data_IF_707273458877
#
_entry.id   IF_707273458877
#
_cell.length_a   1.000
_cell.length_b   1.000
_cell.length_c   1.000
_cell.angle_alpha   90.00
_cell.angle_beta   90.00
_cell.angle_gamma   90.00
#
_symmetry.space_group_name_H-M   'P 1'
#
loop_
_entity.id
_entity.type
_entity.pdbx_description
1 polymer ?
#
# COMPACT_ATOMS: atom_id res chain seq x y z
N UNK A 1 66.17 -14.25 -29.58
CA UNK A 1 65.78 -13.39 -31.12
C UNK A 1 64.43 -14.59 -31.21
N UNK A 2 63.36 -14.01 -30.76
CA UNK A 2 62.71 -12.77 -31.22
C UNK A 2 62.50 -12.72 -33.46
N UNK A 3 61.28 -12.73 -33.43
CA UNK A 3 59.87 -12.64 -33.21
C UNK A 3 58.70 -13.21 -34.45
N UNK A 4 58.15 -13.56 -33.86
CA UNK A 4 56.49 -13.03 -35.27
C UNK A 4 55.08 -13.44 -34.34
N UNK A 5 54.15 -12.12 -34.11
CA UNK A 5 53.37 -12.39 -33.45
C UNK A 5 52.27 -12.63 -34.15
N UNK A 6 51.27 -13.62 -33.40
CA UNK A 6 49.76 -12.87 -34.14
C UNK A 6 49.08 -13.16 -33.16
N UNK A 7 48.53 -12.63 -31.93
CA UNK A 7 47.41 -12.46 -31.21
C UNK A 7 46.11 -12.46 -31.37
N UNK A 8 45.18 -13.05 -31.61
CA UNK A 8 43.47 -13.05 -31.68
C UNK A 8 43.13 -12.64 -30.24
N UNK A 9 42.86 -11.49 -30.08
CA UNK A 9 41.94 -11.04 -28.94
C UNK A 9 40.43 -11.47 -29.48
N UNK A 10 39.99 -12.34 -28.63
CA UNK A 10 38.57 -12.49 -27.83
C UNK A 10 38.08 -11.35 -27.62
N UNK A 11 37.13 -10.52 -27.84
CA UNK A 11 35.90 -9.61 -27.35
C UNK A 11 35.50 -10.56 -26.29
N UNK A 12 35.00 -9.70 -25.39
CA UNK A 12 34.13 -10.22 -23.77
C UNK A 12 32.39 -10.52 -24.65
N UNK A 13 31.83 -11.88 -24.24
CA UNK A 13 30.74 -12.03 -24.82
C UNK A 13 29.82 -10.84 -23.58
N UNK A 14 28.72 -9.97 -24.12
CA UNK A 14 27.61 -8.95 -23.64
C UNK A 14 26.92 -9.79 -22.81
N UNK A 15 26.71 -9.55 -21.53
CA UNK A 15 25.97 -10.52 -20.34
C UNK A 15 24.50 -9.66 -20.55
N UNK A 16 23.63 -10.35 -21.31
CA UNK A 16 22.45 -10.70 -21.28
C UNK A 16 21.50 -10.86 -19.95
N UNK A 17 21.77 -9.90 -19.35
CA UNK A 17 21.15 -9.56 -18.03
C UNK A 17 19.87 -8.66 -17.83
N UNK A 18 18.73 -8.34 -18.02
CA UNK A 18 18.07 -7.45 -17.62
C UNK A 18 16.85 -7.32 -18.54
N UNK A 19 16.50 -8.45 -19.25
CA UNK A 19 15.15 -8.20 -19.78
C UNK A 19 14.23 -9.17 -19.12
N UNK A 20 13.02 -9.10 -18.35
CA UNK A 20 12.32 -10.04 -18.15
C UNK A 20 11.02 -9.48 -18.75
N UNK A 21 11.03 -10.58 -20.11
CA UNK A 21 9.80 -10.18 -21.07
C UNK A 21 8.64 -10.96 -20.25
N UNK A 22 7.23 -10.00 -19.88
CA UNK A 22 6.24 -10.26 -19.71
C UNK A 22 4.85 -10.75 -20.64
N UNK A 23 5.83 -11.40 -21.31
CA UNK A 23 4.66 -11.50 -22.95
C UNK A 23 4.73 -13.22 -22.41
N UNK A 24 3.83 -13.88 -21.87
CA UNK A 24 3.12 -14.77 -22.31
C UNK A 24 1.61 -14.90 -21.92
N UNK A 25 1.30 -14.45 -23.32
CA UNK A 25 -0.64 -14.68 -24.21
C UNK A 25 0.00 -14.42 -25.33
N UNK A 26 -0.12 -15.29 -26.67
CA UNK A 26 -0.15 -14.37 -27.94
C UNK A 26 -1.98 -14.24 -28.42
N UNK A 27 -2.44 -14.01 -27.38
CA UNK A 27 -4.20 -13.97 -27.69
C UNK A 27 -4.21 -12.01 -27.13
N UNK A 28 -4.57 -11.66 -28.40
CA UNK A 28 -4.94 -10.38 -28.19
C UNK A 28 -6.61 -10.23 -27.51
N UNK A 29 -6.84 -10.34 -26.26
CA UNK A 29 -7.97 -9.94 -25.42
C UNK A 29 -8.48 -8.30 -25.20
N UNK A 30 -9.39 -8.02 -25.91
CA UNK A 30 -9.98 -6.50 -25.85
C UNK A 30 -8.99 -6.43 -24.57
N UNK A 31 -8.49 -5.10 -24.79
CA UNK A 31 -8.04 -4.54 -23.14
C UNK A 31 -9.60 -3.74 -22.64
N UNK A 32 -9.70 -4.63 -21.41
CA UNK A 32 -10.80 -4.38 -20.68
C UNK A 32 -10.36 -2.66 -19.75
N UNK A 33 -10.91 -1.80 -20.20
CA UNK A 33 -10.82 -0.58 -19.95
C UNK A 33 -11.04 -0.81 -18.08
N UNK A 34 -9.85 -0.51 -17.51
CA UNK A 34 -10.33 -0.47 -16.13
C UNK A 34 -10.80 0.89 -15.98
N UNK A 35 -12.40 0.59 -14.97
CA UNK A 35 -12.88 2.43 -14.79
C UNK A 35 -12.12 3.10 -14.62
N UNK A 36 -11.76 4.59 -14.63
CA UNK A 36 -10.97 5.99 -14.98
C UNK A 36 -10.74 5.81 -13.14
N UNK A 37 -11.23 5.30 -11.97
CA UNK A 37 -11.12 5.09 -10.98
C UNK A 37 -9.97 4.62 -10.62
N UNK A 38 -9.44 3.23 -11.33
CA UNK A 38 -8.39 2.36 -10.65
C UNK A 38 -7.15 2.28 -11.51
N UNK A 39 -7.37 3.57 -13.07
CA UNK A 39 -6.07 3.26 -13.80
C UNK A 39 -4.71 3.66 -13.24
N UNK A 40 -5.42 4.71 -12.18
CA UNK A 40 -3.51 5.46 -11.16
C UNK A 40 -2.55 4.33 -10.49
N UNK A 41 -3.48 3.04 -9.94
CA UNK A 41 -2.77 2.09 -9.07
C UNK A 41 -1.79 1.45 -9.92
N UNK A 42 -1.95 1.35 -10.92
CA UNK A 42 -1.07 0.37 -11.92
C UNK A 42 0.27 0.93 -11.71
N UNK A 43 0.53 2.25 -11.22
CA UNK A 43 1.58 2.97 -11.52
C UNK A 43 2.35 3.20 -10.25
N UNK A 44 2.71 2.06 -9.43
CA UNK A 44 3.78 2.06 -8.21
C UNK A 44 5.03 2.20 -8.79
N UNK A 45 5.81 3.22 -8.52
CA UNK A 45 7.41 3.41 -8.96
C UNK A 45 8.12 2.86 -9.92
N UNK A 46 8.08 2.86 -10.93
CA UNK A 46 8.75 2.71 -11.92
C UNK A 46 10.34 3.23 -11.78
N UNK A 47 11.78 2.22 -12.19
CA UNK A 47 12.84 2.77 -11.71
C UNK A 47 12.72 3.30 -13.41
N UNK A 48 13.73 4.75 -13.87
CA UNK A 48 13.47 5.29 -15.10
C UNK A 48 14.93 3.94 -15.89
N UNK A 49 14.40 3.48 -17.23
CA UNK A 49 15.54 2.61 -18.42
C UNK A 49 16.69 4.18 -18.34
N UNK A 50 17.80 3.79 -18.45
CA UNK A 50 19.54 4.16 -18.70
C UNK A 50 18.80 5.05 -20.33
N UNK A 51 18.93 6.01 -20.44
CA UNK A 51 18.99 7.15 -21.70
C UNK A 51 20.08 5.96 -22.44
N UNK A 52 19.92 5.23 -23.98
CA UNK A 52 21.26 5.16 -24.86
C UNK A 52 21.30 6.47 -25.01
N UNK A 53 22.69 6.75 -26.07
CA UNK A 53 22.99 8.47 -26.55
C UNK A 53 22.35 7.65 -27.52
N UNK A 54 21.58 8.11 -28.18
CA UNK A 54 21.20 8.79 -29.57
C UNK A 54 22.26 9.84 -30.13
N UNK A 55 22.90 9.82 -30.99
CA UNK A 55 23.62 10.71 -31.85
C UNK A 55 22.57 11.97 -32.66
N UNK A 56 23.68 13.15 -32.45
CA UNK A 56 22.68 14.51 -33.25
C UNK A 56 22.52 14.25 -34.40
N UNK A 57 21.42 14.91 -35.05
CA UNK A 57 21.42 14.96 -36.09
C UNK A 57 20.91 16.48 -36.37
N UNK A 58 21.72 17.31 -37.51
CA UNK A 58 21.42 18.70 -37.14
C UNK A 58 20.26 19.35 -37.43
N UNK A 59 19.73 20.37 -37.28
CA UNK A 59 18.41 21.01 -36.84
C UNK A 59 18.59 21.62 -37.94
N UNK A 60 17.21 21.13 -38.53
CA UNK A 60 16.18 21.86 -40.10
C UNK A 60 15.36 23.55 -39.01
N UNK A 61 15.65 24.59 -39.89
CA UNK A 61 15.51 25.79 -38.86
C UNK A 61 13.89 26.34 -39.17
N UNK A 62 12.81 25.95 -38.64
CA UNK A 62 11.80 26.90 -38.66
C UNK A 62 11.57 27.71 -37.43
N UNK A 63 11.28 28.76 -37.13
CA UNK A 63 11.23 29.49 -35.94
C UNK A 63 9.77 29.09 -35.73
N UNK A 64 9.05 28.88 -34.82
CA UNK A 64 8.22 29.22 -34.71
C UNK A 64 7.81 28.93 -32.82
N UNK A 65 7.52 30.26 -32.09
CA UNK A 65 7.24 29.80 -30.71
C UNK A 65 6.85 28.76 -30.55
N UNK A 66 7.62 27.60 -29.82
CA UNK A 66 6.96 26.23 -29.03
C UNK A 66 6.19 27.13 -27.83
N UNK A 67 4.10 26.60 -28.52
CA UNK A 67 3.44 26.83 -26.90
C UNK A 67 3.76 25.64 -26.40
N UNK A 68 4.36 25.14 -25.46
CA UNK A 68 4.29 24.24 -24.52
C UNK A 68 2.86 23.79 -23.99
N UNK A 69 2.20 22.69 -24.77
CA UNK A 69 1.01 21.96 -24.31
C UNK A 69 0.63 22.94 -22.72
N UNK A 70 -0.44 23.49 -22.48
CA UNK A 70 -0.67 23.65 -21.62
C UNK A 70 -0.87 23.06 -20.11
N UNK A 71 -0.45 22.14 -18.98
CA UNK A 71 -1.35 21.45 -18.26
C UNK A 71 -2.57 21.29 -18.53
N UNK A 72 -2.89 19.97 -17.99
CA UNK A 72 -4.06 19.55 -17.75
C UNK A 72 -4.93 19.05 -16.78
N UNK A 73 -6.09 19.22 -15.74
CA UNK A 73 -6.11 18.78 -15.14
C UNK A 73 -6.26 17.08 -14.26
N UNK A 74 -5.42 16.80 -13.13
CA UNK A 74 -5.66 16.03 -13.15
C UNK A 74 -6.61 14.99 -12.23
N UNK A 75 -7.14 14.31 -12.41
CA UNK A 75 -8.73 14.20 -12.39
C UNK A 75 -9.53 14.97 -11.34
N UNK A 76 -9.47 15.62 -11.68
CA UNK A 76 -10.38 17.18 -11.04
C UNK A 76 -9.79 18.07 -10.24
N UNK A 77 -7.83 18.06 -10.05
CA UNK A 77 -7.14 18.96 -9.85
C UNK A 77 -6.84 19.82 -10.71
N UNK A 78 -7.25 21.14 -10.43
CA UNK A 78 -6.66 22.25 -11.15
C UNK A 78 -5.50 22.24 -11.65
N UNK A 79 -5.00 22.19 -13.30
CA UNK A 79 -3.79 22.03 -13.36
C UNK A 79 -2.77 23.49 -12.76
N UNK A 80 -3.54 24.47 -12.49
CA UNK A 80 -3.09 25.91 -11.84
C UNK A 80 -2.36 25.91 -10.47
N UNK A 81 -2.67 24.46 -10.15
CA UNK A 81 -1.89 24.15 -8.38
C UNK A 81 -0.44 24.20 -8.59
N UNK A 82 0.34 25.11 -8.20
CA UNK A 82 1.43 24.42 -8.38
C UNK A 82 1.49 23.45 -6.48
N UNK A 83 3.45 22.87 -7.24
CA UNK A 83 4.05 22.12 -6.13
C UNK A 83 4.51 23.41 -4.91
N UNK A 84 4.78 22.91 -3.62
CA UNK A 84 6.31 23.60 -3.25
C UNK A 84 7.30 22.98 -3.87
N UNK A 85 8.16 24.00 -4.10
CA UNK A 85 9.42 24.08 -4.49
C UNK A 85 10.72 24.00 -3.48
N UNK A 86 11.31 23.49 -3.57
CA UNK A 86 12.76 24.06 -2.43
C UNK A 86 13.46 24.70 -3.37
N UNK A 87 14.11 25.66 -2.25
CA UNK A 87 15.26 26.77 -3.00
C UNK A 87 16.19 25.94 -3.97
N UNK A 88 16.68 26.42 -5.09
CA UNK A 88 17.70 25.66 -5.61
C UNK A 88 18.87 26.04 -5.08
N UNK A 89 18.96 24.44 -4.64
CA UNK A 89 20.44 23.97 -4.48
C UNK A 89 21.39 23.84 -5.75
N UNK A 90 22.02 25.17 -5.68
CA UNK A 90 22.96 24.97 -7.01
C UNK A 90 24.33 24.17 -6.85
N UNK A 91 24.29 22.76 -6.79
CA UNK A 91 25.26 22.24 -6.97
C UNK A 91 25.45 21.51 -8.37
N UNK A 92 24.58 21.57 -9.45
CA UNK A 92 24.75 20.50 -10.50
C UNK A 92 24.57 21.82 -11.85
N UNK A 93 25.71 21.16 -12.76
CA UNK A 93 25.40 22.28 -14.48
C UNK A 93 23.72 22.30 -15.00
N UNK A 94 23.11 22.78 -14.91
CA UNK A 94 22.30 22.96 -16.22
C UNK A 94 21.96 22.14 -17.19
N UNK A 95 23.13 21.96 -17.77
CA UNK A 95 22.99 20.62 -18.81
C UNK A 95 22.93 19.15 -18.08
N UNK A 96 23.49 18.84 -17.22
CA UNK A 96 23.35 17.79 -16.53
C UNK A 96 22.57 17.35 -15.36
N UNK A 97 21.22 17.98 -15.25
CA UNK A 97 20.49 17.66 -14.23
C UNK A 97 20.46 16.37 -13.84
N UNK A 98 21.25 15.13 -13.65
CA UNK A 98 20.82 13.48 -13.50
C UNK A 98 19.97 13.45 -12.14
N UNK A 99 20.19 14.64 -11.20
CA UNK A 99 19.45 14.05 -9.98
C UNK A 99 19.46 12.85 -10.02
N UNK A 100 20.67 12.10 -9.69
CA UNK A 100 20.49 10.85 -9.90
C UNK A 100 21.77 10.44 -8.81
N UNK A 101 21.91 9.47 -7.46
CA UNK A 101 22.80 9.02 -7.25
C UNK A 101 22.90 7.55 -7.61
N UNK A 102 24.58 7.55 -7.32
CA UNK A 102 24.61 6.03 -7.80
C UNK A 102 25.38 5.21 -6.70
N UNK A 103 25.04 4.28 -6.40
CA UNK A 103 24.15 3.52 -6.53
C UNK A 103 22.60 3.90 -6.58
N UNK A 104 21.75 3.91 -7.30
CA UNK A 104 20.62 4.68 -7.47
C UNK A 104 20.08 4.50 -5.94
N UNK A 105 19.69 5.55 -5.72
CA UNK A 105 19.07 5.94 -4.23
C UNK A 105 17.67 6.73 -4.31
N UNK A 106 16.47 6.04 -3.48
CA UNK A 106 15.36 6.41 -3.76
C UNK A 106 15.34 8.04 -2.80
N UNK A 107 14.33 9.02 -2.70
CA UNK A 107 13.91 10.11 -2.35
C UNK A 107 15.32 11.01 -2.27
N UNK A 108 16.20 10.84 -3.12
CA UNK A 108 16.61 12.15 -3.50
C UNK A 108 16.17 13.08 -4.90
N UNK A 109 15.29 13.19 -5.37
CA UNK A 109 14.75 13.69 -6.44
C UNK A 109 13.53 14.98 -5.91
N UNK A 110 14.66 15.73 -5.23
CA UNK A 110 13.86 17.01 -4.39
C UNK A 110 13.55 18.31 -5.83
N UNK A 111 12.27 18.32 -5.72
CA UNK A 111 11.46 19.23 -6.88
C UNK A 111 12.66 20.81 -6.13
N UNK A 112 13.20 21.74 -6.96
CA UNK A 112 13.98 22.56 -6.77
C UNK A 112 13.22 23.90 -7.73
N UNK A 113 13.69 25.11 -7.44
CA UNK A 113 13.24 26.59 -8.42
C UNK A 113 13.84 26.27 -9.45
N UNK A 114 13.29 26.16 -10.59
CA UNK A 114 13.78 26.74 -11.96
C UNK A 114 13.48 24.98 -12.51
N UNK A 115 13.30 23.93 -11.97
CA UNK A 115 13.34 22.45 -12.25
C UNK A 115 11.63 22.12 -13.48
N UNK A 116 12.19 21.55 -14.24
CA UNK A 116 10.68 21.17 -14.89
C UNK A 116 10.37 19.72 -14.87
N UNK A 117 8.62 20.39 -14.04
CA UNK A 117 8.11 19.48 -12.91
C UNK A 117 8.08 17.65 -13.95
N UNK A 118 8.10 17.80 -15.59
CA UNK A 118 7.67 16.63 -16.47
C UNK A 118 8.73 16.23 -16.63
N UNK A 119 10.26 16.86 -16.15
CA UNK A 119 11.56 15.95 -16.70
C UNK A 119 11.61 14.56 -16.19
N UNK A 120 11.44 14.09 -14.68
CA UNK A 120 11.05 13.18 -14.19
C UNK A 120 10.17 12.17 -14.38
N UNK A 121 9.38 11.07 -14.20
CA UNK A 121 8.49 10.48 -14.26
C UNK A 121 7.75 10.99 -12.47
N UNK A 122 8.48 10.78 -11.87
CA UNK A 122 8.04 11.12 -9.82
C UNK A 122 9.61 12.11 -9.39
N UNK A 123 8.60 12.80 -8.44
CA UNK A 123 9.03 13.76 -7.51
C UNK A 123 9.09 13.43 -6.16
N UNK A 124 10.10 13.48 -5.07
CA UNK A 124 10.37 12.77 -3.97
C UNK A 124 10.21 13.82 -3.04
N UNK A 125 9.71 13.29 -1.91
CA UNK A 125 9.23 14.65 -0.66
C UNK A 125 8.11 16.02 -1.20
N UNK A 126 7.50 15.93 -1.82
CA UNK A 126 6.52 17.07 -2.66
C UNK A 126 5.66 17.28 -1.60
N UNK A 127 5.63 18.57 -0.96
CA UNK A 127 4.82 19.10 -0.38
C UNK A 127 3.14 19.82 -1.11
N UNK A 128 2.07 19.72 -0.67
CA UNK A 128 1.09 20.24 -1.48
C UNK A 128 1.20 21.95 -0.96
N UNK A 129 1.19 23.03 -1.76
CA UNK A 129 0.49 24.34 -1.14
C UNK A 129 -0.53 24.34 -0.79
N UNK A 130 -1.35 25.81 0.51
CA UNK A 130 -2.19 26.31 0.99
C UNK A 130 -3.73 25.61 0.04
N UNK A 131 -3.41 26.30 -1.18
CA UNK A 131 -4.64 26.06 -2.10
C UNK A 131 -5.28 24.66 -2.50
N UNK A 132 -4.23 23.71 -2.71
CA UNK A 132 -4.86 22.57 -2.85
C UNK A 132 -5.24 21.70 -1.47
N UNK A 133 -4.40 22.46 -0.23
CA UNK A 133 -4.62 21.89 0.90
C UNK A 133 -6.32 22.51 1.34
N UNK A 134 -6.86 23.45 0.89
CA UNK A 134 -8.15 23.96 1.00
C UNK A 134 -9.35 23.38 0.00
N UNK A 135 -8.26 23.13 -1.37
CA UNK A 135 -9.45 22.23 -2.56
C UNK A 135 -9.30 20.79 -1.86
N UNK A 136 -8.95 20.41 -1.55
CA UNK A 136 -8.83 18.99 -0.42
C UNK A 136 -9.63 18.68 0.61
N UNK A 137 -10.00 19.92 1.15
CA UNK A 137 -10.71 19.91 2.23
C UNK A 137 -12.17 20.08 1.54
N UNK A 138 -12.48 21.16 0.78
CA UNK A 138 -13.27 20.98 -0.22
C UNK A 138 -14.39 20.17 -0.87
N UNK A 139 -13.26 18.93 -1.44
CA UNK A 139 -13.50 17.79 -2.00
C UNK A 139 -14.19 16.65 -0.64
N UNK A 140 -13.18 17.11 0.54
CA UNK A 140 -14.26 16.17 1.33
C UNK A 140 -15.19 16.23 1.94
N UNK A 141 -15.75 17.48 2.06
CA UNK A 141 -16.93 18.30 2.48
C UNK A 141 -17.96 17.57 1.08
N UNK A 142 -17.74 17.87 -0.11
CA UNK A 142 -18.73 17.09 -1.02
C UNK A 142 -18.73 15.77 -1.26
N UNK A 143 -17.76 15.15 -0.29
CA UNK A 143 -18.19 13.26 -0.39
C UNK A 143 -19.05 12.89 0.90
N UNK A 144 -18.80 13.94 1.81
CA UNK A 144 -19.61 13.62 3.03
C UNK A 144 -20.71 13.62 2.80
N UNK A 145 -21.69 14.97 2.04
CA UNK A 145 -22.53 15.39 1.42
C UNK A 145 -23.53 14.25 0.59
N UNK A 146 -22.80 13.28 -0.04
CA UNK A 146 -23.56 12.22 -0.77
C UNK A 146 -22.61 10.65 -0.21
N UNK A 147 -22.80 10.52 1.06
CA UNK A 147 -22.65 9.25 1.51
C UNK A 147 -22.90 7.83 0.81
N UNK A 148 -21.85 6.96 1.15
CA UNK A 148 -22.63 5.53 0.59
C UNK A 148 -24.03 5.18 1.36
N UNK A 149 -25.50 4.60 0.25
CA UNK A 149 -26.60 4.27 1.18
C UNK A 149 -26.42 3.43 2.48
N UNK A 150 -26.80 3.06 3.26
CA UNK A 150 -26.76 2.85 4.46
C UNK A 150 -27.34 0.70 4.45
N UNK A 151 -27.61 0.20 2.97
CA UNK A 151 -27.66 -0.67 2.61
C UNK A 151 -26.49 -1.04 1.58
N UNK A 152 -25.97 -0.36 1.01
CA UNK A 152 -24.56 -0.55 0.47
C UNK A 152 -23.47 -0.81 1.79
N UNK A 153 -23.43 0.38 2.58
CA UNK A 153 -22.36 0.38 3.60
C UNK A 153 -22.71 -1.30 4.64
N UNK A 154 -23.77 -1.39 4.87
CA UNK A 154 -23.91 -2.88 5.24
C UNK A 154 -23.48 -3.79 4.49
N UNK A 155 -23.49 -3.93 3.19
CA UNK A 155 -23.06 -5.38 2.07
C UNK A 155 -21.85 -4.94 2.25
N UNK A 156 -21.04 -3.57 1.99
CA UNK A 156 -19.46 -3.89 2.02
C UNK A 156 -18.79 -4.16 3.11
N UNK A 157 -19.74 -4.15 4.35
CA UNK A 157 -18.91 -4.46 5.39
C UNK A 157 -19.10 -5.72 6.10
N UNK A 158 -20.38 -6.68 5.26
CA UNK A 158 -20.76 -7.88 6.38
C UNK A 158 -19.96 -9.16 4.80
N UNK A 159 -19.71 -8.99 4.09
CA UNK A 159 -18.80 -9.83 3.49
C UNK A 159 -18.02 -9.04 2.33
N UNK A 160 -16.75 -8.65 3.04
CA UNK A 160 -15.63 -8.08 2.63
C UNK A 160 -14.78 -8.85 1.69
N UNK A 161 -14.67 -10.11 1.91
CA UNK A 161 -13.82 -10.96 1.14
C UNK A 161 -14.71 -11.56 -0.28
N UNK A 162 -15.89 -11.15 -0.25
CA UNK A 162 -16.84 -11.50 -1.92
C UNK A 162 -16.00 -10.50 -2.92
N UNK A 163 -15.73 -8.86 -2.52
CA UNK A 163 -15.09 -8.02 -3.12
C UNK A 163 -13.96 -8.53 -3.80
N UNK A 164 -12.80 -8.68 -2.77
CA UNK A 164 -11.66 -9.68 -3.04
C UNK A 164 -11.44 -10.47 -3.76
N UNK A 165 -12.53 -11.52 -3.67
CA UNK A 165 -12.62 -12.78 -4.62
C UNK A 165 -12.60 -12.04 -5.97
N UNK A 166 -13.87 -11.28 -6.27
CA UNK A 166 -14.32 -10.58 -7.69
C UNK A 166 -13.37 -9.47 -7.98
N UNK A 167 -12.46 -9.23 -7.27
CA UNK A 167 -11.42 -8.26 -7.94
C UNK A 167 -10.05 -8.99 -8.86
N UNK A 168 -9.62 -10.09 -7.36
CA UNK A 168 -8.74 -11.39 -7.89
C UNK A 168 -9.42 -12.01 -9.25
N UNK A 169 -10.29 -12.74 -9.27
CA UNK A 169 -10.88 -13.36 -10.46
C UNK A 169 -10.60 -12.49 -11.78
N UNK A 170 -11.26 -11.20 -11.51
CA UNK A 170 -11.06 -10.56 -12.90
C UNK A 170 -9.30 -10.10 -13.18
N UNK A 171 -8.64 -9.55 -12.23
CA UNK A 171 -7.86 -9.12 -12.64
C UNK A 171 -6.36 -10.02 -12.63
N UNK A 172 -6.89 -11.38 -11.62
CA UNK A 172 -5.35 -12.32 -12.18
C UNK A 172 -4.08 -11.57 -11.24
N UNK A 173 -3.02 -12.17 -12.28
CA UNK A 173 -2.17 -11.43 -12.22
C UNK A 173 -1.13 -10.02 -12.30
N UNK A 174 -2.06 -9.89 -13.22
CA UNK A 174 -2.16 -8.92 -14.14
C UNK A 174 -1.88 -7.32 -13.60
N UNK A 175 -2.69 -6.82 -12.46
CA UNK A 175 -2.86 -5.51 -11.94
C UNK A 175 -2.03 -4.93 -10.93
N UNK A 176 -1.30 -5.80 -10.05
CA UNK A 176 -0.37 -5.15 -9.26
C UNK A 176 1.35 -5.74 -10.02
N UNK A 177 2.27 -4.56 -10.33
CA UNK A 177 3.57 -4.53 -10.41
C UNK A 177 4.34 -5.75 -9.13
N UNK A 178 5.45 -6.63 -9.80
CA UNK A 178 6.75 -7.08 -8.33
C UNK A 178 6.78 -5.70 -7.68
N UNK A 179 6.72 -6.09 -6.74
CA UNK A 179 7.33 -4.92 -5.45
C UNK A 179 8.96 -5.10 -5.23
N UNK A 180 10.21 -5.17 -6.57
CA UNK A 180 11.65 -5.53 -6.53
C UNK A 180 11.85 -4.42 -6.03
N UNK A 181 11.13 -2.98 -5.32
CA UNK A 181 11.94 -1.61 -4.57
C UNK A 181 11.50 -2.15 -3.35
N UNK A 182 11.31 -2.75 -2.67
CA UNK A 182 10.76 -3.17 -1.47
C UNK A 182 12.05 -3.44 -0.38
N UNK A 183 12.68 -4.06 -0.96
CA UNK A 183 14.29 -4.57 -0.63
C UNK A 183 15.10 -3.20 -0.43
N UNK A 184 14.57 -1.39 -1.40
CA UNK A 184 15.50 -1.13 -1.16
C UNK A 184 15.15 -0.26 0.49
N UNK A 185 14.17 -0.26 0.61
CA UNK A 185 13.19 0.33 1.35
C UNK A 185 12.98 -0.11 2.73
N UNK A 186 13.36 -1.74 2.68
CA UNK A 186 13.34 -2.48 3.88
C UNK A 186 14.64 -3.17 3.52
N UNK A 187 15.71 -3.10 3.91
CA UNK A 187 17.05 -3.89 3.92
C UNK A 187 16.88 -5.02 4.36
N UNK A 188 16.49 -5.16 5.10
CA UNK A 188 15.89 -6.45 5.80
C UNK A 188 15.41 -7.76 5.12
N UNK A 189 15.17 -7.60 4.00
CA UNK A 189 14.37 -8.11 2.73
C UNK A 189 15.51 -8.89 2.51
N UNK A 190 16.80 -8.00 1.97
CA UNK A 190 17.83 -8.48 1.21
C UNK A 190 18.54 -9.41 2.29
N UNK A 191 18.59 -8.86 3.14
CA UNK A 191 19.27 -9.75 4.45
C UNK A 191 19.02 -10.94 4.52
N UNK A 192 17.53 -11.26 4.65
CA UNK A 192 17.25 -12.73 4.86
C UNK A 192 17.14 -13.74 3.49
N UNK A 193 17.50 -13.15 2.85
CA UNK A 193 17.71 -14.11 1.25
C UNK A 193 19.46 -14.40 1.51
N UNK A 194 19.97 -14.38 2.15
CA UNK A 194 21.58 -14.86 2.02
C UNK A 194 21.88 -15.54 2.77
N UNK A 195 22.64 -16.46 2.36
CA UNK A 195 22.86 -17.99 2.96
C UNK A 195 22.89 -18.44 4.29
N UNK A 196 23.57 -17.17 4.45
CA UNK A 196 24.25 -17.00 6.02
C UNK A 196 22.78 -16.27 7.22
N UNK A 197 21.76 -16.44 6.74
CA UNK A 197 20.66 -15.22 7.21
C UNK A 197 20.21 -16.38 8.67
N UNK A 198 20.32 -17.62 8.66
CA UNK A 198 20.36 -18.95 9.59
C UNK A 198 18.38 -19.13 9.08
N UNK A 199 17.91 -19.53 9.97
CA UNK A 199 16.48 -20.15 10.08
C UNK A 199 15.42 -18.54 9.94
N UNK A 200 14.60 -18.03 8.85
CA UNK A 200 13.85 -17.48 8.63
C UNK A 200 12.79 -17.40 8.58
N UNK A 201 11.81 -17.18 9.54
CA UNK A 201 10.25 -17.36 9.26
C UNK A 201 9.54 -15.61 8.85
N UNK A 202 9.09 -15.40 7.23
CA UNK A 202 8.49 -14.47 6.80
C UNK A 202 6.97 -14.55 6.74
N UNK A 203 5.58 -13.95 7.66
CA UNK A 203 4.64 -13.63 7.06
C UNK A 203 4.20 -12.76 5.87
N UNK A 204 3.76 -12.36 4.91
CA UNK A 204 3.12 -11.99 4.01
C UNK A 204 1.72 -11.67 4.24
N UNK A 205 0.90 -10.95 4.89
CA UNK A 205 -0.13 -10.68 5.29
C UNK A 205 -1.38 -9.62 3.95
N UNK A 206 -1.87 -10.18 3.28
CA UNK A 206 -2.99 -9.61 2.09
C UNK A 206 -1.64 -9.73 1.08
N UNK A 207 -1.24 -11.19 0.73
CA UNK A 207 0.11 -10.97 0.08
C UNK A 207 -0.70 -11.07 -1.56
N UNK A 208 -1.53 -11.19 -1.67
CA UNK A 208 -2.41 -11.00 -3.20
C UNK A 208 -2.09 -11.85 -4.60
N UNK A 209 -1.66 -11.39 -5.22
CA UNK A 209 -1.01 -12.26 -5.99
C UNK A 209 0.61 -13.14 -6.10
N UNK A 210 0.89 -12.81 -4.94
CA UNK A 210 2.51 -12.66 -4.32
C UNK A 210 3.59 -11.90 -5.02
N UNK A 211 3.15 -10.28 -5.20
CA UNK A 211 4.23 -9.54 -6.23
C UNK A 211 4.77 -9.22 -5.37
N UNK A 212 5.14 -9.95 -3.63
CA UNK A 212 6.04 -9.32 -3.10
C UNK A 212 6.91 -11.09 -2.52
N UNK A 213 6.22 -12.12 -2.44
CA UNK A 213 6.42 -13.36 -1.99
C UNK A 213 7.66 -13.60 -3.23
N UNK A 214 7.29 -13.40 -4.37
CA UNK A 214 8.18 -14.30 -5.64
C UNK A 214 9.25 -13.40 -6.10
N UNK A 215 9.47 -12.55 -5.66
CA UNK A 215 10.49 -11.63 -5.97
C UNK A 215 11.63 -11.69 -4.87
N UNK A 216 11.26 -11.97 -3.61
CA UNK A 216 11.75 -12.19 -2.59
C UNK A 216 12.41 -14.01 -2.81
N UNK A 217 11.65 -14.67 -3.15
CA UNK A 217 11.82 -16.15 -3.28
C UNK A 217 12.70 -16.29 -4.70
N UNK A 218 12.99 -15.30 -5.63
CA UNK A 218 13.32 -15.24 -7.11
C UNK A 218 15.03 -14.95 -6.59
N UNK A 219 15.18 -14.07 -5.24
CA UNK A 219 16.41 -13.37 -5.00
C UNK A 219 17.52 -14.42 -3.81
N UNK A 220 16.46 -15.93 -3.04
CA UNK A 220 16.43 -16.11 -2.13
C UNK A 220 17.58 -17.67 -2.13
N UNK A 221 18.87 -17.14 -1.46
CA UNK A 221 20.18 -18.22 -1.53
C UNK A 221 20.06 -19.03 0.05
N UNK A 222 19.07 -18.39 0.70
CA UNK A 222 18.97 -19.12 2.63
C UNK A 222 18.41 -20.18 2.36
N UNK A 223 18.50 -21.20 2.56
CA UNK A 223 18.02 -22.61 2.55
C UNK A 223 16.90 -22.69 3.89
N UNK A 224 17.26 -22.01 4.86
CA UNK A 224 16.33 -21.74 6.11
C UNK A 224 15.43 -20.77 5.76
N UNK A 225 14.96 -20.17 4.64
CA UNK A 225 13.93 -18.79 4.29
C UNK A 225 12.57 -19.65 4.29
N UNK A 226 11.66 -19.53 5.12
CA UNK A 226 10.23 -20.08 4.98
C UNK A 226 8.92 -18.49 4.88
N UNK A 227 8.37 -18.01 3.67
CA UNK A 227 7.61 -17.75 3.25
C UNK A 227 5.87 -17.85 3.62
N UNK A 228 5.42 -17.66 4.41
CA UNK A 228 3.44 -17.65 4.78
C UNK A 228 3.11 -16.10 3.72
N UNK A 229 2.34 -16.96 2.58
CA UNK A 229 1.86 -15.88 1.88
C UNK A 229 0.29 -16.01 2.48
N UNK A 230 -0.77 -15.05 3.33
CA UNK A 230 -1.70 -15.03 3.29
C UNK A 230 -2.57 -14.12 2.87
N UNK A 231 -4.05 -14.53 2.33
CA UNK A 231 -4.32 -13.39 2.00
C UNK A 231 -6.06 -13.54 2.09
N UNK A 232 -6.93 -12.66 2.31
CA UNK A 232 -8.30 -13.30 2.65
C UNK A 232 -9.02 -13.38 1.21
N UNK A 233 -8.71 -13.39 0.43
CA UNK A 233 -9.45 -13.49 -0.64
C UNK A 233 -8.83 -15.50 -0.99
N UNK A 234 -9.54 -16.05 -1.00
CA UNK A 234 -9.16 -17.48 -1.61
C UNK A 234 -9.20 -17.37 -3.48
N UNK A 235 -8.84 -16.53 -4.27
CA UNK A 235 -8.50 -16.63 -5.10
C UNK A 235 -7.59 -15.76 -5.71
N UNK A 236 -7.30 -14.84 -4.48
CA UNK A 236 -5.56 -14.42 -4.28
C UNK A 236 -4.44 -15.89 -4.35
N UNK A 237 -5.10 -16.39 -3.20
CA UNK A 237 -4.25 -17.85 -3.00
C UNK A 237 -4.42 -19.03 -4.00
N UNK A 238 -5.06 -19.04 -4.90
CA UNK A 238 -5.60 -19.91 -5.85
C UNK A 238 -4.47 -19.46 -7.01
N UNK A 239 -3.82 -17.77 -7.28
CA UNK A 239 -3.16 -17.60 -7.86
C UNK A 239 -1.72 -17.78 -7.17
N UNK A 240 -1.06 -17.43 -6.02
CA UNK A 240 -0.01 -18.18 -5.80
C UNK A 240 -0.02 -19.03 -5.69
N UNK A 241 -0.63 -19.88 -5.21
CA UNK A 241 -0.59 -21.66 -5.77
C UNK A 241 -0.04 -22.31 -6.90
N UNK A 242 -0.75 -21.12 -8.12
CA UNK A 242 -0.42 -21.35 -9.34
C UNK A 242 0.83 -20.82 -10.38
N UNK A 243 1.63 -20.61 -9.13
CA UNK A 243 2.76 -19.42 -10.08
C UNK A 243 3.68 -20.45 -10.24
N UNK A 244 4.89 -20.45 -11.23
CA UNK A 244 5.69 -21.53 -11.36
C UNK A 244 6.85 -21.43 -9.75
N UNK A 245 6.90 -20.42 -9.25
CA UNK A 245 7.82 -20.58 -8.83
C UNK A 245 7.60 -21.05 -6.99
N UNK A 246 6.21 -21.30 -7.15
CA UNK A 246 5.36 -22.12 -5.86
C UNK A 246 5.99 -23.55 -5.50
N UNK A 247 6.63 -23.14 -4.32
CA UNK A 247 7.03 -24.55 -3.86
C UNK A 247 6.71 -24.76 -2.04
N UNK A 248 6.51 -25.82 -1.97
CA UNK A 248 6.03 -25.94 -0.56
C UNK A 248 7.25 -25.95 0.40
N UNK A 249 8.08 -26.24 0.16
CA UNK A 249 9.79 -25.97 0.59
C UNK A 249 9.89 -24.58 1.38
N UNK A 250 9.90 -23.28 0.70
CA UNK A 250 10.24 -22.61 0.57
C UNK A 250 8.62 -20.97 0.59
N UNK A 251 7.74 -21.34 0.51
CA UNK A 251 6.57 -20.93 0.19
C UNK A 251 5.29 -21.45 1.41
N UNK A 252 4.46 -21.55 1.39
CA UNK A 252 3.09 -21.67 1.73
C UNK A 252 2.12 -20.76 1.91
N UNK A 253 1.02 -20.93 1.08
CA UNK A 253 -0.01 -19.35 0.79
C UNK A 253 -1.15 -20.16 1.36
N UNK A 254 -2.01 -19.68 1.91
CA UNK A 254 -3.11 -19.73 2.83
C UNK A 254 -4.68 -18.68 3.30
N UNK A 255 -5.60 -19.10 3.06
CA UNK A 255 -6.49 -17.89 3.49
C UNK A 255 -6.91 -17.73 4.90
N UNK A 256 -6.88 -16.30 4.75
CA UNK A 256 -6.38 -16.36 6.55
C UNK A 256 -6.95 -14.55 6.16
N UNK A 257 -7.76 -14.42 7.75
CA UNK A 257 -8.46 -13.43 7.96
C UNK A 257 -7.36 -12.57 9.25
N UNK A 258 -6.56 -11.75 9.05
CA UNK A 258 -5.73 -10.94 9.57
C UNK A 258 -6.64 -10.68 11.26
N UNK A 259 -7.95 -10.33 10.95
CA UNK A 259 -8.66 -9.95 12.18
C UNK A 259 -9.79 -10.66 12.80
N UNK A 260 -9.49 -11.80 12.18
CA UNK A 260 -10.37 -12.92 12.72
C UNK A 260 -10.13 -13.35 14.03
N UNK A 261 -11.48 -13.38 14.74
CA UNK A 261 -12.05 -13.09 16.44
C UNK A 261 -11.35 -14.69 16.69
N UNK A 262 -10.69 -14.45 18.20
CA UNK A 262 -10.28 -15.90 18.46
C UNK A 262 -10.97 -16.91 18.82
N UNK A 263 -12.24 -16.92 18.89
CA UNK A 263 -13.32 -17.75 18.47
C UNK A 263 -13.43 -18.54 17.24
N UNK A 264 -12.79 -18.31 16.06
CA UNK A 264 -12.41 -19.14 15.04
C UNK A 264 -11.69 -20.29 15.00
N UNK A 265 -12.03 -20.85 14.48
CA UNK A 265 -11.26 -22.31 14.67
C UNK A 265 -9.88 -22.56 14.68
N UNK A 266 -9.06 -21.40 14.15
CA UNK A 266 -7.62 -21.02 13.73
C UNK A 266 -7.31 -20.34 15.51
N UNK A 267 -8.21 -19.95 16.45
CA UNK A 267 -8.21 -18.85 17.45
C UNK A 267 -7.30 -17.93 16.99
N UNK A 268 -7.65 -17.27 15.82
CA UNK A 268 -7.32 -15.98 15.19
C UNK A 268 -6.08 -16.05 14.28
N UNK A 269 -5.10 -17.31 14.54
CA UNK A 269 -3.88 -17.08 14.00
C UNK A 269 -4.16 -17.93 12.07
N UNK A 270 -3.04 -17.44 11.56
CA UNK A 270 -3.11 -17.98 9.98
C UNK A 270 -2.62 -19.36 10.20
N UNK A 271 -2.97 -20.64 9.28
CA UNK A 271 -2.72 -22.15 8.97
C UNK A 271 -1.21 -22.21 9.20
N UNK A 272 -0.80 -23.07 10.37
CA UNK A 272 0.31 -23.88 10.07
C UNK A 272 1.14 -22.63 10.85
N UNK A 273 1.14 -21.64 11.85
CA UNK A 273 1.94 -20.63 12.25
C UNK A 273 1.52 -20.28 14.25
N UNK A 274 2.36 -21.06 14.74
CA UNK A 274 2.32 -21.35 15.89
C UNK A 274 2.59 -19.38 16.58
N UNK A 275 1.81 -19.26 17.52
CA UNK A 275 2.28 -17.94 18.53
C UNK A 275 4.11 -18.15 18.65
N UNK A 276 4.48 -16.49 18.62
CA UNK A 276 5.62 -16.42 18.67
C UNK A 276 6.61 -17.05 17.65
N UNK A 277 6.25 -17.47 16.54
CA UNK A 277 7.09 -18.28 15.63
C UNK A 277 7.35 -17.30 14.26
N UNK A 278 7.16 -16.45 13.98
CA UNK A 278 7.38 -15.36 13.23
C UNK A 278 8.46 -14.30 13.40
N UNK A 279 9.29 -13.69 12.57
CA UNK A 279 10.62 -13.38 12.54
C UNK A 279 9.75 -11.64 11.76
N UNK A 280 9.30 -11.90 11.12
CA UNK A 280 9.27 -10.76 10.12
C UNK A 280 7.77 -10.86 9.10
N UNK A 281 6.98 -9.74 9.78
CA UNK A 281 5.40 -9.27 8.83
C UNK A 281 5.64 -8.63 7.92
N UNK A 282 4.84 -8.61 6.77
CA UNK A 282 4.70 -7.80 5.86
C UNK A 282 3.32 -7.42 5.57
N UNK A 283 3.30 -6.19 5.74
CA UNK A 283 1.64 -5.40 5.51
C UNK A 283 1.93 -4.49 4.95
N UNK A 284 1.19 -4.50 3.53
CA UNK A 284 1.73 -3.50 2.38
C UNK A 284 1.01 -3.60 1.85
N UNK A 285 -0.44 -2.58 1.73
CA UNK A 285 -1.12 -1.44 1.31
C UNK A 285 -2.51 -2.86 1.15
N UNK A 286 -2.29 -3.19 3.02
CA UNK A 286 -3.47 -4.39 3.68
C UNK A 286 -4.58 -3.67 4.81
N UNK A 287 -3.86 -3.38 5.61
CA UNK A 287 -4.63 -2.45 6.64
C UNK A 287 -5.61 -1.32 6.36
N UNK A 288 -5.35 -0.60 5.36
CA UNK A 288 -6.30 0.43 4.79
C UNK A 288 -7.35 -0.32 4.21
N UNK A 289 -7.66 -1.51 3.76
CA UNK A 289 -9.04 -2.53 3.56
C UNK A 289 -9.53 -2.71 4.49
N UNK A 290 -8.79 -2.94 5.67
CA UNK A 290 -9.82 -3.59 7.09
C UNK A 290 -11.01 -1.92 7.63
N UNK A 291 -11.95 -2.58 8.15
CA UNK A 291 -12.82 -1.92 8.61
C UNK A 291 -12.61 -1.26 10.07
N UNK A 292 -12.44 -0.08 10.61
CA UNK A 292 -11.92 0.53 11.96
C UNK A 292 -12.46 -0.51 13.39
N UNK A 293 -12.98 -1.25 12.69
CA UNK A 293 -13.68 -2.25 14.35
C UNK A 293 -12.13 -3.42 13.86
N UNK A 294 -11.86 -3.38 12.40
CA UNK A 294 -11.08 -4.67 12.33
C UNK A 294 -9.61 -4.10 13.19
N UNK A 295 -9.17 -3.19 13.70
CA UNK A 295 -7.81 -2.92 13.50
C UNK A 295 -7.37 -3.24 15.13
N UNK A 296 -7.97 -3.18 16.17
CA UNK A 296 -7.43 -3.87 17.35
C UNK A 296 -6.90 -5.37 17.42
N UNK A 297 -8.01 -5.59 17.09
CA UNK A 297 -8.02 -7.59 16.76
C UNK A 297 -6.79 -7.57 15.89
N UNK A 298 -6.63 -7.13 14.71
CA UNK A 298 -5.38 -7.81 13.55
C UNK A 298 -4.22 -7.54 14.52
N UNK A 299 -3.71 -5.77 15.17
CA UNK A 299 -2.46 -5.81 15.74
C UNK A 299 -2.39 -7.14 16.88
N UNK A 300 -3.50 -7.60 17.56
CA UNK A 300 -3.18 -8.53 18.15
C UNK A 300 -3.63 -9.87 17.86
N UNK A 301 -3.43 -10.11 16.14
CA UNK A 301 -3.53 -11.09 15.88
C UNK A 301 -1.57 -10.81 15.20
N UNK A 302 -1.31 -10.13 14.70
CA UNK A 302 0.55 -9.92 14.51
C UNK A 302 1.04 -9.92 15.89
N UNK A 303 0.88 -9.20 16.81
CA UNK A 303 1.71 -9.45 18.37
C UNK A 303 1.58 -11.13 18.62
N UNK A 304 0.45 -11.74 18.54
CA UNK A 304 0.74 -13.09 18.48
C UNK A 304 1.53 -14.23 17.69
N UNK A 305 1.62 -13.63 16.82
CA UNK A 305 2.36 -14.73 15.74
C UNK A 305 4.09 -14.43 15.48
N UNK A 306 4.23 -12.97 16.01
CA UNK A 306 5.60 -12.37 16.11
C UNK A 306 6.34 -12.84 17.11
N UNK A 307 7.83 -13.62 17.59
CA UNK A 307 8.60 -13.86 17.98
C UNK A 307 8.62 -12.37 19.01
N UNK A 308 9.06 -12.24 20.20
CA UNK A 308 9.53 -11.04 21.12
C UNK A 308 11.04 -10.59 19.97
N UNK A 309 10.96 -9.35 19.72
CA UNK A 309 11.98 -8.68 18.79
C UNK A 309 11.58 -8.62 17.10
N UNK A 310 10.75 -9.88 16.94
CA UNK A 310 10.27 -9.79 15.52
C UNK A 310 9.73 -8.03 15.52
N UNK A 311 9.67 -7.86 13.70
CA UNK A 311 9.15 -6.79 13.27
C UNK A 311 8.36 -6.82 12.28
N UNK A 312 7.48 -5.73 12.09
CA UNK A 312 6.37 -5.64 11.15
C UNK A 312 7.20 -4.59 9.76
N UNK A 313 7.01 -4.78 8.73
CA UNK A 313 7.36 -3.88 7.49
C UNK A 313 6.03 -3.38 6.86
N UNK A 314 5.83 -2.26 7.12
CA UNK A 314 4.06 -1.45 7.09
C UNK A 314 4.71 -0.40 5.56
N UNK A 315 3.68 -0.40 5.03
CA UNK A 315 3.14 0.30 4.27
C UNK A 315 1.96 0.63 3.57
N UNK A 316 0.88 1.78 4.00
CA UNK A 316 -0.33 1.72 3.02
C UNK A 316 -0.55 3.39 2.65
N UNK A 317 -2.11 3.64 2.84
CA UNK A 317 -2.30 5.00 2.29
C UNK A 317 -2.33 6.06 3.31
N UNK A 318 -2.01 7.06 3.16
CA UNK A 318 -2.06 8.27 3.59
C UNK A 318 -2.95 9.34 3.54
N UNK A 319 -3.57 10.26 4.32
CA UNK A 319 -4.42 11.17 4.18
C UNK A 319 -3.61 12.21 3.68
N UNK A 320 -4.69 13.07 2.20
CA UNK A 320 -4.45 13.70 1.29
C UNK A 320 -3.57 13.13 -0.21
N UNK A 321 -3.69 12.19 0.08
CA UNK A 321 -3.40 11.29 -1.13
C UNK A 321 -4.75 11.44 -2.25
N UNK A 322 -3.64 11.47 -3.67
CA UNK A 322 -5.49 11.60 -4.79
C UNK A 322 -6.25 11.20 -4.55
N UNK A 323 -5.56 9.53 -4.72
CA UNK A 323 -7.12 8.98 -4.23
C UNK A 323 -8.25 8.90 -3.66
N UNK A 324 -7.69 9.51 -2.53
CA UNK A 324 -8.52 10.05 -1.53
C UNK A 324 -9.38 11.44 -2.21
N UNK A 325 -8.42 12.23 -2.45
CA UNK A 325 -9.14 13.90 -2.83
C UNK A 325 -10.51 13.66 -4.25
N UNK A 326 -10.22 12.61 -4.82
CA UNK A 326 -10.94 12.34 -6.16
C UNK A 326 -12.24 11.37 -6.06
N UNK A 327 -12.17 11.19 -4.72
CA UNK A 327 -13.20 9.99 -4.73
C UNK A 327 -14.65 10.99 -4.68
N UNK A 328 -15.52 10.09 -6.16
CA UNK A 328 -16.67 10.34 -6.36
C UNK A 328 -17.36 10.34 -5.31
N UNK A 329 -18.97 11.20 -5.56
CA UNK A 329 -20.09 11.07 -5.06
C UNK A 329 -20.87 9.28 -4.82
N UNK A 330 -21.08 9.28 -3.64
CA UNK A 330 -21.83 7.56 -3.63
C UNK A 330 -21.02 6.69 -3.08
N UNK A 331 -19.48 7.17 -2.58
CA UNK A 331 -17.85 6.36 -1.94
C UNK A 331 -17.65 6.72 -0.56
N UNK A 332 -18.04 8.04 -0.35
CA UNK A 332 -17.74 8.18 1.12
C UNK A 332 -18.49 7.32 2.28
N UNK A 333 -17.57 6.58 3.18
CA UNK A 333 -18.57 5.44 4.10
C UNK A 333 -18.70 6.09 5.45
N UNK A 334 -17.52 6.18 6.10
CA UNK A 334 -17.16 7.24 7.45
C UNK A 334 -15.77 7.96 7.31
N UNK A 335 -15.24 8.74 8.01
CA UNK A 335 -14.10 9.69 7.88
C UNK A 335 -12.59 8.77 7.67
N UNK A 336 -12.24 8.87 6.14
CA UNK A 336 -11.11 8.70 5.85
C UNK A 336 -11.10 7.18 5.54
N UNK A 337 -12.96 6.85 5.52
CA UNK A 337 -13.08 5.56 4.72
C UNK A 337 -14.07 5.60 3.64
N UNK A 338 -13.30 4.77 2.63
CA UNK A 338 -14.20 4.63 1.13
C UNK A 338 -14.45 3.44 0.84
N UNK A 339 -15.05 3.38 0.21
CA UNK A 339 -15.69 1.98 -0.63
C UNK A 339 -14.86 2.38 -2.61
N UNK A 340 -14.17 1.52 -3.19
CA UNK A 340 -13.83 2.01 -4.50
C UNK A 340 -14.80 1.12 -5.54
N UNK A 341 -14.43 1.52 -6.58
CA UNK A 341 -15.72 1.49 -7.82
C UNK A 341 -15.18 -0.24 -7.74
N UNK A 342 -14.61 -1.47 -7.28
CA UNK A 342 -14.97 -2.62 -7.61
C UNK A 342 -15.38 -3.20 -6.05
N UNK A 343 -15.83 -2.43 -5.08
CA UNK A 343 -16.39 -2.36 -3.68
C UNK A 343 -15.27 -2.87 -2.66
N UNK A 344 -14.43 -3.07 -2.81
CA UNK A 344 -13.15 -3.32 -2.14
C UNK A 344 -13.29 -1.94 -1.00
N UNK A 345 -12.69 -1.94 -0.14
CA UNK A 345 -12.58 -0.43 1.14
C UNK A 345 -11.20 -0.44 1.27
N UNK A 346 -10.96 1.07 1.43
CA UNK A 346 -9.50 1.51 1.60
C UNK A 346 -9.72 3.00 2.96
N UNK A 347 -9.02 2.84 3.81
CA UNK A 347 -8.92 3.65 4.86
C UNK A 347 -7.39 4.83 4.32
N UNK A 348 -8.06 6.17 4.38
CA UNK A 348 -6.44 7.08 4.37
C UNK A 348 -6.02 7.32 5.76
N UNK A 349 -4.64 6.39 6.52
CA UNK A 349 -4.32 7.03 7.86
C UNK A 349 -3.85 8.52 7.84
N UNK A 350 -3.80 9.15 9.67
CA UNK A 350 -3.13 10.08 9.91
C UNK A 350 -2.07 9.65 10.57
N UNK A 351 -0.79 10.37 10.15
CA UNK A 351 0.77 9.55 10.94
C UNK A 351 0.11 9.35 12.29
N UNK A 352 -0.45 10.08 13.08
CA UNK A 352 -0.49 10.29 14.84
C UNK A 352 -1.49 9.61 15.11
N UNK A 353 -2.82 9.07 13.97
CA UNK A 353 -3.64 7.86 14.50
C UNK A 353 -3.02 6.31 14.34
N UNK A 354 -2.20 5.99 13.42
CA UNK A 354 -1.48 4.67 13.03
C UNK A 354 -0.20 5.04 14.36
N UNK A 355 0.20 5.91 14.59
CA UNK A 355 1.12 5.94 15.19
C UNK A 355 0.51 5.33 16.86
N UNK A 356 -0.49 5.88 16.97
CA UNK A 356 -1.96 5.59 18.35
C UNK A 356 -2.46 3.90 18.25
N UNK A 357 -2.41 3.65 17.08
CA UNK A 357 -2.75 2.17 16.89
C UNK A 357 -1.86 1.13 17.26
N UNK A 358 -0.76 1.81 16.74
CA UNK A 358 0.46 0.49 16.56
C UNK A 358 1.17 0.67 18.31
N UNK A 359 1.11 1.81 18.83
CA UNK A 359 2.19 2.12 20.13
C UNK A 359 0.81 1.42 21.01
N UNK A 360 -0.34 1.30 20.69
CA UNK A 360 -0.79 0.67 22.19
C UNK A 360 -1.79 1.94 22.99
N UNK A 361 -2.12 2.69 22.30
CA UNK A 361 -2.89 4.09 22.55
C UNK A 361 -4.03 4.26 22.00
N UNK A 362 -5.17 4.34 23.40
CA UNK A 362 -6.20 3.88 22.83
C UNK A 362 -6.62 5.44 22.35
N UNK A 363 -6.99 5.16 20.91
CA UNK A 363 -7.89 6.48 20.71
C UNK A 363 -9.09 6.57 21.15
N UNK A 364 -9.33 7.48 21.64
CA UNK A 364 -11.01 7.74 22.32
C UNK A 364 -11.70 7.91 21.53
N UNK A 365 -12.51 7.80 21.14
CA UNK A 365 -13.43 8.28 19.71
C UNK A 365 -13.55 9.86 20.20
N UNK A 366 -13.34 10.66 19.04
CA UNK A 366 -13.53 11.69 19.32
C UNK A 366 -15.31 12.40 19.48
N UNK A 367 -15.62 12.47 20.49
CA UNK A 367 -17.00 12.65 21.46
C UNK A 367 -17.42 13.77 20.21
N UNK A 368 -18.80 13.17 19.52
CA UNK A 368 -19.69 13.76 19.18
C UNK A 368 -19.75 14.92 19.86
N UNK A 369 -20.23 16.20 19.51
CA UNK A 369 -20.17 17.21 20.39
C UNK A 369 -21.36 17.25 21.30
N UNK A 370 -21.85 17.31 22.46
CA UNK A 370 -22.70 17.59 23.22
C UNK A 370 -23.93 18.12 22.70
N UNK A 371 -25.12 17.24 22.23
CA UNK A 371 -26.18 17.24 22.05
C UNK A 371 -27.23 18.06 23.11
N UNK A 372 -26.85 19.34 22.89
CA UNK A 372 -28.15 20.12 23.87
C UNK A 372 -29.42 19.11 24.23
N UNK A 373 -29.67 19.07 25.60
CA UNK A 373 -30.87 18.11 26.33
C UNK A 373 -31.99 19.22 25.96
N UNK A 374 -32.79 18.57 24.73
CA UNK A 374 -34.44 18.90 24.34
C UNK A 374 -35.29 17.95 24.97
N UNK A 375 -35.53 18.48 25.92
CA UNK A 375 -36.98 17.73 26.84
C UNK A 375 -37.89 17.08 25.74
N UNK A 376 -38.17 15.53 26.02
CA UNK A 376 -39.27 15.45 26.13
C UNK A 376 -40.42 15.06 25.22
N UNK A 377 -41.17 13.57 24.56
CA UNK A 377 -42.14 12.76 24.72
C UNK A 377 -42.47 13.18 23.20
N UNK A 378 -41.99 12.13 22.12
CA UNK A 378 -42.66 11.74 20.92
C UNK A 378 -41.67 10.60 20.61
N UNK A 379 -41.79 9.48 20.84
CA UNK A 379 -41.29 8.16 20.21
C UNK A 379 -41.97 6.92 20.51
N UNK A 380 -43.09 6.90 20.23
CA UNK A 380 -44.23 5.72 20.03
C UNK A 380 -45.25 6.03 19.09
N UNK A 381 -44.80 5.26 18.09
CA UNK A 381 -45.84 4.96 16.50
C UNK A 381 -45.13 5.19 15.85
N UNK A 382 -43.92 4.59 15.20
CA UNK A 382 -43.47 4.36 13.67
C UNK A 382 -43.12 2.64 13.12
N UNK A 383 -43.51 1.71 14.20
CA UNK A 383 -43.43 0.49 14.23
C UNK A 383 -44.32 -0.38 13.67
N UNK A 384 -45.65 0.42 13.73
CA UNK A 384 -47.21 -0.78 13.61
C UNK A 384 -47.22 -0.31 12.04
N UNK A 385 -47.47 0.53 11.37
CA UNK A 385 -47.84 0.55 9.93
C UNK A 385 -47.22 -0.16 8.57
N UNK A 386 -46.00 -0.96 8.92
CA UNK A 386 -45.38 -1.99 7.91
C UNK A 386 -45.87 -3.28 7.99
N UNK A 387 -46.65 -3.86 8.61
CA UNK A 387 -47.21 -5.15 8.40
C UNK A 387 -48.54 -5.56 7.32
N UNK A 388 -48.81 -4.58 7.00
CA UNK A 388 -50.07 -5.17 6.08
C UNK A 388 -49.97 -4.92 4.35
N UNK A 389 -49.19 -5.32 4.03
CA UNK A 389 -49.16 -5.88 2.42
C UNK A 389 -48.90 -7.50 2.37
N UNK A 390 -50.12 -7.88 1.88
CA UNK A 390 -50.53 -9.39 1.62
C UNK A 390 -49.26 -9.77 -0.06
N UNK A 391 -48.78 -11.11 0.37
CA UNK A 391 -48.47 -11.95 -0.99
C UNK A 391 -48.30 -13.36 -0.59
N UNK A 392 -49.52 -14.10 -1.32
CA UNK A 392 -49.64 -15.53 -0.55
C UNK A 392 -48.21 -16.24 -1.27
N UNK A 393 -47.96 -17.34 -0.86
CA UNK A 393 -47.49 -18.35 -1.75
C UNK A 393 -46.76 -19.15 -0.29
N UNK A 394 -47.19 -20.28 -0.16
CA UNK A 394 -46.78 -21.28 0.69
C UNK A 394 -45.55 -22.02 0.34
N UNK A 395 -44.65 -22.30 1.38
CA UNK A 395 -43.96 -23.75 1.27
C UNK A 395 -43.30 -23.95 2.68
N UNK A 396 -43.76 -24.41 3.28
CA UNK A 396 -43.24 -24.77 5.02
C UNK A 396 -41.84 -25.28 5.01
N UNK A 397 -40.39 -24.77 5.66
CA UNK A 397 -39.95 -25.46 6.74
C UNK A 397 -39.34 -24.67 7.45
N UNK A 398 -39.73 -24.93 9.14
CA UNK A 398 -39.25 -24.29 10.37
C UNK A 398 -37.78 -25.03 10.42
N UNK A 399 -37.10 -24.43 10.88
CA UNK A 399 -36.59 -24.78 12.64
C UNK A 399 -36.49 -23.21 13.32
N UNK A 400 -37.07 -23.88 14.49
CA UNK A 400 -36.88 -23.19 15.79
C UNK A 400 -36.04 -22.24 16.47
N UNK A 401 -36.41 -20.83 16.85
CA UNK A 401 -35.28 -19.83 16.96
C UNK A 401 -35.34 -19.99 18.41
N UNK A 402 -34.23 -20.58 18.90
CA UNK A 402 -33.68 -20.65 20.39
C UNK A 402 -33.31 -19.09 20.78
N UNK A 403 -34.16 -18.43 21.84
CA UNK A 403 -33.94 -16.58 22.01
C UNK A 403 -32.50 -16.43 23.15
N UNK A 404 -31.17 -15.85 22.32
CA UNK A 404 -30.11 -15.85 22.95
C UNK A 404 -30.56 -15.01 23.95
N UNK A 405 -30.12 -15.14 24.90
CA UNK A 405 -30.26 -14.40 26.34
C UNK A 405 -29.27 -13.08 26.10
N UNK A 406 -29.33 -11.98 26.58
CA UNK A 406 -28.81 -10.67 26.55
C UNK A 406 -27.96 -10.95 27.75
N UNK A 407 -26.69 -10.70 27.86
CA UNK A 407 -26.23 -10.83 29.20
C UNK A 407 -24.62 -10.12 28.36
N UNK A 408 -24.84 -9.06 29.54
CA UNK A 408 -24.14 -7.66 28.90
C UNK A 408 -22.82 -8.42 30.70
N UNK A 409 -22.44 -9.15 30.15
CA UNK A 409 -20.86 -9.43 31.08
C UNK A 409 -19.62 -8.59 30.81
N UNK A 410 -19.50 -7.67 31.77
CA UNK A 410 -17.99 -7.17 31.68
C UNK A 410 -17.06 -7.69 31.18
N UNK A 411 -16.65 -8.03 29.77
CA UNK A 411 -15.10 -8.73 29.86
C UNK A 411 -14.42 -7.42 30.01
N UNK A 412 -13.31 -7.90 31.14
CA UNK A 412 -11.75 -7.15 31.36
C UNK A 412 -11.31 -6.53 30.00
N UNK A 413 -11.55 -5.78 29.17
CA UNK A 413 -10.87 -5.94 27.87
C UNK A 413 -9.48 -6.01 28.22
N UNK A 414 -8.49 -7.02 27.97
CA UNK A 414 -6.98 -7.28 28.29
C UNK A 414 -6.55 -5.87 27.07
N UNK A 415 -5.25 -5.39 27.98
CA UNK A 415 -4.66 -3.88 27.57
C UNK A 415 -4.44 -4.33 25.89
N UNK A 416 -4.46 -3.46 25.23
CA UNK A 416 -3.71 -3.58 23.81
C UNK A 416 -2.38 -3.91 23.57
N UNK A 417 -2.11 -4.14 22.19
CA UNK A 417 -0.34 -4.62 22.40
C UNK A 417 -0.01 -3.16 22.17
N UNK A 418 1.51 -3.15 22.72
CA UNK A 418 2.60 -1.89 22.30
C UNK A 418 3.71 -2.08 21.48
N UNK A 419 3.00 -2.17 20.37
CA UNK A 419 4.65 -2.14 19.36
C UNK A 419 5.24 -0.81 19.91
N UNK A 420 6.96 -1.31 19.71
CA UNK A 420 7.85 -0.34 19.52
C UNK A 420 7.91 0.29 18.21
N UNK A 421 7.54 1.93 18.00
CA UNK A 421 7.77 2.05 16.33
C UNK A 421 9.14 3.02 16.50
N UNK A 422 9.43 1.50 15.01
CA UNK A 422 11.71 1.56 15.24
C UNK A 422 11.44 3.12 14.32
N UNK A 423 10.56 3.17 13.22
CA UNK A 423 11.17 4.12 12.46
C UNK A 423 9.35 4.16 11.93
N UNK A 424 8.91 5.63 11.42
CA UNK A 424 8.04 6.05 11.08
C UNK A 424 8.04 7.51 9.90
N UNK A 425 7.82 7.05 8.81
CA UNK A 425 7.45 8.12 8.14
C UNK A 425 6.51 8.20 7.03
N UNK A 426 6.19 9.82 6.58
CA UNK A 426 5.39 10.11 5.56
C UNK A 426 6.13 10.23 4.02
N UNK A 427 5.41 9.18 3.24
CA UNK A 427 6.38 9.29 1.96
C UNK A 427 5.66 10.07 0.69
N UNK A 428 6.16 11.31 0.50
CA UNK A 428 4.82 12.43 -0.24
C UNK A 428 5.69 12.19 -1.62
N UNK A 429 4.98 11.73 -2.65
CA UNK A 429 5.72 12.11 -4.02
C UNK A 429 4.58 12.48 -4.87
N UNK A 430 5.02 13.19 -5.65
CA UNK A 430 4.73 14.10 -7.31
C UNK A 430 4.70 13.23 -7.95
N UNK A 431 3.82 11.76 -8.51
CA UNK A 431 4.13 10.83 -9.74
C UNK A 431 3.67 12.36 -11.27
N UNK A 432 4.21 11.89 -12.16
CA UNK A 432 4.05 12.82 -13.09
C UNK A 432 3.69 11.76 -14.55
N UNK A 433 2.75 12.38 -15.29
CA UNK A 433 2.22 11.43 -16.07
C UNK A 433 2.63 12.38 -17.89
N UNK A 434 3.56 12.45 -17.84
CA UNK A 434 4.63 13.34 -19.33
C UNK A 434 3.74 13.52 -20.38
N UNK A 435 3.02 12.46 -20.36
CA UNK A 435 2.77 12.74 -22.29
C UNK A 435 1.02 13.00 -21.72
N UNK A 436 0.61 13.50 -20.75
CA UNK A 436 -0.75 14.16 -20.77
C UNK A 436 -0.70 15.01 -19.86
N UNK A 437 0.82 15.81 -19.07
CA UNK A 437 1.21 16.87 -18.59
C UNK A 437 -0.01 16.59 -16.84
N UNK A 438 0.12 15.65 -16.80
CA UNK A 438 -0.92 15.34 -14.82
C UNK A 438 -0.22 15.36 -14.09
N UNK A 439 0.09 16.24 -12.60
CA UNK A 439 0.74 16.06 -11.53
C UNK A 439 -0.35 15.16 -10.53
N UNK A 440 0.10 13.92 -9.98
CA UNK A 440 -0.51 13.26 -9.38
C UNK A 440 0.31 13.34 -7.78
N UNK A 441 -0.29 13.81 -6.65
CA UNK A 441 0.12 13.84 -5.31
C UNK A 441 -0.30 12.80 -4.95
N UNK A 442 0.49 11.77 -3.96
CA UNK A 442 0.69 10.47 -3.56
C UNK A 442 1.28 11.03 -2.05
N UNK A 443 0.62 9.72 -1.24
CA UNK A 443 0.86 10.59 0.19
C UNK A 443 0.89 8.72 0.98
N UNK A 444 1.64 8.47 1.72
CA UNK A 444 1.78 7.25 1.69
C UNK A 444 2.20 7.33 3.30
N UNK A 445 2.00 5.87 4.06
CA UNK A 445 2.38 5.98 5.32
C UNK A 445 3.60 4.59 5.34
N UNK A 446 5.09 4.69 5.49
CA UNK A 446 5.67 4.09 5.91
C UNK A 446 6.50 3.75 6.98
N UNK A 447 6.43 2.54 7.81
CA UNK A 447 6.66 2.39 9.43
C UNK A 447 7.39 0.80 9.36
N UNK A 448 7.91 1.03 10.44
CA UNK A 448 8.97 -0.52 10.52
C UNK A 448 8.64 -0.48 12.35
N UNK A 449 7.63 -1.60 12.88
CA UNK A 449 7.06 -1.44 14.35
C UNK A 449 8.26 -3.10 14.33
N UNK A 450 8.32 -3.20 15.69
CA UNK A 450 8.75 -4.11 16.57
C UNK A 450 7.98 -4.63 17.80
N UNK A 451 7.82 -6.09 18.00
CA UNK A 451 7.12 -6.25 19.57
C UNK A 451 8.54 -6.44 20.20
N UNK A 452 8.42 -5.79 21.32
CA UNK A 452 9.45 -5.31 22.55
C UNK A 452 10.29 -6.95 22.60
N UNK A 453 11.31 -7.34 22.98
CA UNK A 453 12.05 -8.47 23.54
C UNK A 453 13.20 -8.73 22.33
N UNK A 454 14.23 -9.75 22.63
CA UNK A 454 14.94 -10.17 21.85
C UNK A 454 15.26 -11.52 21.84
N UNK A 455 13.69 -12.24 21.15
CA UNK A 455 14.01 -13.38 21.08
C UNK A 455 14.37 -13.71 19.67
N UNK A 456 14.23 -13.12 18.62
CA UNK A 456 14.43 -12.83 17.20
C UNK A 456 15.84 -12.26 17.11
N UNK A 457 16.75 -13.04 16.34
CA UNK A 457 18.26 -12.77 16.15
C UNK A 457 18.45 -11.42 14.73
N UNK A 458 17.34 -11.48 14.73
CA UNK A 458 17.35 -10.40 13.38
C UNK A 458 17.55 -8.93 13.54
N UNK A 459 18.55 -8.41 12.81
CA UNK A 459 18.74 -7.14 13.26
C UNK A 459 17.31 -6.19 12.51
N UNK A 460 17.13 -5.23 13.32
CA UNK A 460 15.54 -4.43 13.17
C UNK A 460 16.53 -3.53 11.81
N UNK A 461 15.20 -3.49 10.65
CA UNK A 461 15.15 -3.05 9.72
C UNK A 461 15.03 -1.24 9.87
N UNK A 462 15.92 -0.61 9.00
CA UNK A 462 15.79 0.85 9.44
C UNK A 462 14.81 1.35 8.08
N UNK A 463 13.79 1.90 7.87
CA UNK A 463 13.87 2.50 6.63
C UNK A 463 14.65 3.51 5.83
N UNK A 464 15.32 3.76 4.98
CA UNK A 464 16.21 4.08 4.08
C UNK A 464 16.14 5.61 3.67
N UNK A 465 15.73 6.76 5.03
CA UNK A 465 15.75 8.33 5.29
C UNK A 465 15.78 8.13 6.77
N UNK A 466 16.75 9.43 7.07
CA UNK A 466 17.36 10.54 6.59
C UNK A 466 18.92 10.53 7.10
N UNK A 467 19.82 10.87 5.86
CA UNK A 467 20.94 10.87 6.24
C UNK A 467 21.35 11.99 6.57
N UNK A 468 20.64 12.95 6.62
CA UNK A 468 20.44 14.48 7.15
C UNK A 468 20.38 14.52 8.13
N UNK A 469 19.93 13.83 9.60
CA UNK A 469 19.77 13.38 11.04
C UNK A 469 21.35 13.34 11.34
N UNK A 470 21.88 12.23 10.72
CA UNK A 470 23.01 11.42 11.04
C UNK A 470 24.54 12.77 11.10
N UNK A 471 24.27 13.36 9.74
CA UNK A 471 25.63 14.46 9.46
C UNK A 471 25.58 15.81 10.85
N UNK A 472 24.23 16.24 10.93
CA UNK A 472 23.96 17.28 12.04
C UNK A 472 24.53 16.91 13.21
N UNK A 473 24.65 15.35 13.05
CA UNK A 473 25.44 15.13 15.28
C UNK A 473 26.30 14.95 15.12
N UNK A 474 27.36 14.60 13.82
CA UNK A 474 28.35 14.37 13.94
C UNK A 474 29.53 16.05 13.36
N UNK A 475 28.85 16.89 13.10
CA UNK A 475 29.13 18.05 12.97
C UNK A 475 29.41 18.52 14.48
N UNK A 476 28.12 18.13 15.31
CA UNK A 476 28.00 18.64 16.19
C UNK A 476 28.75 18.21 18.15
N UNK A 477 29.30 17.17 17.85
CA UNK A 477 30.64 16.84 18.87
C UNK A 477 32.02 17.34 18.69
#
# INVERSE_FOLDING_TARGET
>A
MAADMDSKMETPTEDIRFETDNSVTKRKQPRQQLSKAMEHMRFAVTVDPVPKASTPTPPLETSTPSSEPSESDAYGVPATFAPIRNLAARSHDPSNNQKRNDPFAFGSRYLEEGDDIFEFNAWDHVEVDPTYRQFSEEQYEKQRQDPVSEFDKSRFNNQPEKWWNKFYTNNKTNFFKNRKWLSQEFPILDQITKPEAGEVRVLEVGAGAGNTAFPILERNKNPGLRVHACDFSKKAVELIRGHELYNNENIQADVWDVAASPESENEGLPPNISPESVDVVIMIFIFSALNPKQWDQAVRNIWRVLKPGGQVLFRDYGRGDLAQVRFKKGRWMEENFYVRGDGTRVYFFEREELGSIWGGKRTQPKDEEPKAEANGDAVENVTEQLKNADLNGDNQDEPSSEEIPSTTEDHEETPAPTFEIVHFGVDRRMLVNRQRRLKMYRCWMQAVFRKPGSASELATSTLRQDKAEEEVVEEAI
#
